data_IF_930805174762
#
_entry.id   IF_930805174762
#
_cell.length_a   1.000
_cell.length_b   1.000
_cell.length_c   1.000
_cell.angle_alpha   90.00
_cell.angle_beta   90.00
_cell.angle_gamma   90.00
#
_symmetry.space_group_name_H-M   'P 1'
#
loop_
_entity.id
_entity.type
_entity.pdbx_description
1 polymer ?
#
# COMPACT_ATOMS: atom_id res chain seq x y z
N UNK A 1 -26.84 17.81 1.99
CA UNK A 1 -26.69 16.16 0.99
C UNK A 1 -25.51 15.36 1.48
N UNK A 2 -24.55 16.32 1.78
CA UNK A 2 -22.43 14.93 1.96
C UNK A 2 -22.60 14.55 3.42
N UNK A 3 -23.46 15.48 4.28
CA UNK A 3 -23.09 15.11 5.52
C UNK A 3 -23.90 13.97 5.84
N UNK A 4 -24.59 13.19 5.31
CA UNK A 4 -25.20 11.85 5.47
C UNK A 4 -24.63 10.31 5.17
N UNK A 5 -23.85 10.84 3.99
CA UNK A 5 -23.67 9.52 3.09
C UNK A 5 -22.19 8.92 3.53
N UNK A 6 -20.95 9.77 4.46
CA UNK A 6 -19.94 9.73 4.63
C UNK A 6 -19.65 9.14 5.84
N UNK A 7 -20.73 9.37 7.00
CA UNK A 7 -20.70 9.27 8.65
C UNK A 7 -21.28 8.13 8.45
N UNK A 8 -20.34 6.59 8.91
CA UNK A 8 -20.59 5.37 9.00
C UNK A 8 -21.28 5.03 10.60
N UNK A 9 -22.28 4.13 10.79
CA UNK A 9 -22.73 4.30 12.28
C UNK A 9 -22.06 3.52 13.24
N UNK A 10 -21.10 2.69 12.02
CA UNK A 10 -20.07 1.77 13.15
C UNK A 10 -18.64 2.00 12.51
N UNK A 11 -17.44 1.92 13.15
CA UNK A 11 -16.25 1.87 13.07
C UNK A 11 -15.61 0.46 12.37
N UNK A 12 -16.27 -0.70 11.90
CA UNK A 12 -15.96 -1.81 11.03
C UNK A 12 -16.39 -1.27 9.84
N UNK A 13 -17.79 -0.63 9.70
CA UNK A 13 -17.97 0.26 8.09
C UNK A 13 -16.95 1.33 7.76
N UNK A 14 -16.36 1.75 8.49
CA UNK A 14 -15.71 2.73 7.94
C UNK A 14 -14.13 2.23 7.58
N UNK A 15 -13.67 0.99 8.11
CA UNK A 15 -12.79 0.23 7.71
C UNK A 15 -13.01 -0.34 6.78
N UNK A 16 -13.93 -1.18 6.49
CA UNK A 16 -14.57 -1.25 5.19
C UNK A 16 -14.49 -0.70 3.81
N UNK A 17 -14.53 0.69 4.00
CA UNK A 17 -14.88 1.68 3.02
C UNK A 17 -13.69 2.02 2.82
N UNK A 18 -12.88 2.46 3.85
CA UNK A 18 -11.04 2.62 3.28
C UNK A 18 -10.70 1.68 2.80
N UNK A 19 -10.98 0.45 3.01
CA UNK A 19 -10.19 -0.77 1.86
C UNK A 19 -10.85 -0.33 1.17
N UNK A 20 -11.94 -0.85 0.08
CA UNK A 20 -12.26 -0.56 -0.89
C UNK A 20 -11.82 0.71 -1.54
N UNK A 21 -12.29 1.78 -1.01
CA UNK A 21 -11.55 2.77 -2.10
C UNK A 21 -9.62 3.41 -2.31
N UNK A 22 -9.34 2.70 -1.13
CA UNK A 22 -7.86 2.74 -1.13
C UNK A 22 -6.99 1.69 -1.75
N UNK A 23 -7.70 0.36 -2.06
CA UNK A 23 -7.59 -0.53 -2.47
C UNK A 23 -7.43 -0.11 -3.96
N UNK A 24 -8.85 0.52 -4.66
CA UNK A 24 -9.49 1.01 -6.36
C UNK A 24 -8.21 1.94 -6.57
N UNK A 25 -7.76 3.04 -5.50
CA UNK A 25 -6.90 4.13 -6.24
C UNK A 25 -5.64 3.29 -6.02
N UNK A 26 -5.20 2.15 -5.19
CA UNK A 26 -3.66 1.49 -5.44
C UNK A 26 -3.84 0.97 -6.97
N UNK A 27 -4.93 0.29 -6.87
CA UNK A 27 -4.63 -0.68 -8.62
C UNK A 27 -4.55 -0.08 -9.60
N UNK A 28 -5.63 1.68 -9.64
CA UNK A 28 -5.01 2.52 -10.39
C UNK A 28 -3.75 3.29 -10.53
N UNK A 29 -3.52 3.77 -9.72
CA UNK A 29 -2.39 4.13 -9.93
C UNK A 29 -0.60 3.67 -9.45
N UNK A 30 -0.95 2.37 -8.67
CA UNK A 30 0.40 1.67 -8.34
C UNK A 30 0.40 0.46 -9.41
N UNK A 31 -0.50 -0.06 -9.53
CA UNK A 31 -0.56 -1.46 -10.87
C UNK A 31 -0.81 -0.99 -12.19
N UNK A 32 -1.42 -0.08 -12.77
CA UNK A 32 -1.89 -0.05 -14.49
C UNK A 32 -1.03 1.48 -14.42
N UNK A 33 -0.95 2.45 -13.59
CA UNK A 33 -0.20 3.45 -14.80
C UNK A 33 1.02 3.41 -14.40
N UNK A 34 1.95 2.75 -13.25
CA UNK A 34 3.21 2.62 -12.92
C UNK A 34 3.91 1.56 -13.87
N UNK A 35 2.89 0.63 -14.50
CA UNK A 35 2.73 -0.45 -15.88
C UNK A 35 3.63 0.16 -16.73
N UNK A 36 2.85 0.95 -17.11
CA UNK A 36 3.04 1.97 -18.51
C UNK A 36 4.54 2.79 -18.50
N UNK A 37 4.42 3.22 -17.45
CA UNK A 37 5.48 3.66 -16.95
C UNK A 37 6.73 5.31 -17.17
N UNK A 38 6.30 5.25 -19.30
CA UNK A 38 6.56 6.65 -19.70
C UNK A 38 6.22 7.79 -20.22
N UNK A 39 5.06 7.78 -20.23
CA UNK A 39 4.56 8.99 -20.02
C UNK A 39 2.59 8.82 -19.57
N UNK A 40 2.51 8.84 -18.35
CA UNK A 40 1.40 8.71 -17.71
C UNK A 40 0.42 9.87 -18.20
N UNK A 41 0.89 10.93 -18.69
CA UNK A 41 -0.22 11.45 -19.19
C UNK A 41 -0.75 11.67 -20.58
N UNK A 42 -0.24 10.93 -21.67
CA UNK A 42 -0.24 10.83 -22.72
C UNK A 42 -0.88 9.61 -22.94
N UNK A 43 -0.91 8.38 -22.07
CA UNK A 43 -1.25 7.98 -21.48
C UNK A 43 -3.19 7.42 -21.39
N UNK A 44 -3.12 8.35 -20.24
CA UNK A 44 -4.37 8.92 -19.41
C UNK A 44 -5.18 10.02 -20.64
N UNK A 45 -4.78 10.22 -21.88
CA UNK A 45 -5.27 10.94 -22.93
C UNK A 45 -5.94 10.22 -23.63
N UNK A 46 -5.33 8.64 -23.88
CA UNK A 46 -5.24 7.75 -25.22
C UNK A 46 -6.76 6.92 -24.15
N UNK A 47 -6.66 6.17 -23.11
CA UNK A 47 -7.28 5.80 -22.16
C UNK A 47 -8.84 6.43 -22.22
N UNK A 48 -9.17 7.51 -22.49
CA UNK A 48 -10.00 8.59 -22.30
C UNK A 48 -11.15 8.53 -23.30
N UNK A 49 -10.19 8.39 -24.04
CA UNK A 49 -10.06 8.49 -26.10
C UNK A 49 -11.02 6.90 -26.53
N UNK A 50 -10.29 5.85 -25.96
CA UNK A 50 -11.18 4.40 -26.01
C UNK A 50 -10.48 3.67 -25.15
N UNK A 51 -11.18 3.26 -24.21
CA UNK A 51 -11.05 2.40 -23.01
C UNK A 51 -10.44 0.86 -23.07
N UNK A 52 -10.70 0.45 -24.33
CA UNK A 52 -10.74 -0.80 -24.91
C UNK A 52 -9.20 -1.25 -25.29
N UNK A 53 -8.30 0.15 -25.51
CA UNK A 53 -7.15 -0.06 -26.13
C UNK A 53 -6.16 0.03 -24.89
N UNK A 54 -6.19 0.76 -24.26
CA UNK A 54 -5.29 0.46 -22.55
C UNK A 54 -5.35 -0.94 -22.05
N UNK A 55 -6.03 -1.99 -22.33
CA UNK A 55 -5.63 -3.44 -22.25
C UNK A 55 -4.20 -4.07 -23.10
N UNK A 56 -4.29 -3.05 -24.80
CA UNK A 56 -3.73 -3.76 -25.51
C UNK A 56 -2.32 -3.10 -24.42
N UNK A 57 -2.05 -1.72 -24.78
CA UNK A 57 -1.19 -0.80 -24.31
C UNK A 57 -0.39 -1.53 -22.83
N UNK A 58 -1.61 -2.00 -22.03
CA UNK A 58 -0.95 -3.00 -20.43
C UNK A 58 -0.01 -3.70 -21.42
N UNK A 59 -0.79 -4.48 -21.81
CA UNK A 59 -0.11 -5.85 -22.41
C UNK A 59 1.42 -5.99 -22.77
N UNK A 60 1.87 -4.76 -24.06
CA UNK A 60 2.33 -4.26 -24.46
C UNK A 60 4.10 -4.22 -23.51
N UNK A 61 3.32 -3.15 -22.15
CA UNK A 61 3.74 -2.64 -21.37
C UNK A 61 4.70 -3.45 -19.82
N UNK A 62 3.19 -4.28 -19.61
CA UNK A 62 3.92 -5.71 -18.64
C UNK A 62 5.22 -5.81 -18.37
N UNK A 63 5.49 -6.63 -19.62
CA UNK A 63 7.01 -7.43 -19.69
C UNK A 63 7.88 -6.55 -19.14
N UNK A 64 8.39 -5.00 -19.65
CA UNK A 64 9.21 -4.32 -19.16
C UNK A 64 8.73 -3.74 -17.89
N UNK A 65 7.81 -4.21 -17.52
CA UNK A 65 7.67 -3.68 -16.00
C UNK A 65 7.31 -4.18 -14.94
N UNK A 66 8.06 -5.80 -15.30
CA UNK A 66 7.97 -6.48 -14.61
C UNK A 66 9.33 -6.86 -12.94
N UNK A 67 10.44 -6.36 -14.04
CA UNK A 67 11.99 -5.96 -12.91
C UNK A 67 11.25 -4.84 -12.13
N UNK A 68 10.38 -3.63 -12.59
CA UNK A 68 10.16 -2.83 -11.60
C UNK A 68 9.00 -3.19 -10.10
N UNK A 69 8.26 -4.08 -10.69
CA UNK A 69 7.05 -4.87 -9.45
C UNK A 69 8.28 -5.80 -8.73
N UNK A 70 8.76 -6.50 -9.19
CA UNK A 70 9.95 -7.43 -8.43
C UNK A 70 10.85 -6.82 -7.82
N UNK A 71 11.14 -5.55 -7.61
CA UNK A 71 11.92 -4.94 -6.95
C UNK A 71 10.95 -4.15 -5.82
N UNK A 72 9.80 -3.37 -6.48
CA UNK A 72 8.79 -3.23 -5.38
C UNK A 72 8.44 -4.14 -4.86
N UNK A 73 8.14 -5.26 -4.57
CA UNK A 73 8.06 -6.37 -3.42
C UNK A 73 8.74 -6.17 -2.34
N UNK A 74 9.99 -6.30 -3.03
CA UNK A 74 11.18 -6.50 -2.10
C UNK A 74 11.42 -5.72 -1.30
N UNK A 75 10.91 -4.56 -1.94
CA UNK A 75 11.21 -2.78 -1.28
C UNK A 75 10.15 -2.97 0.13
N UNK A 76 9.31 -3.26 -0.02
CA UNK A 76 8.22 -3.96 0.84
C UNK A 76 8.29 -4.48 2.08
N UNK A 77 9.08 -5.65 1.95
CA UNK A 77 9.76 -5.87 2.89
C UNK A 77 10.45 -4.48 4.73
N UNK A 78 11.02 -3.98 3.65
CA UNK A 78 11.51 -2.99 4.23
C UNK A 78 10.83 -1.90 5.01
N UNK A 79 9.52 -1.58 4.40
CA UNK A 79 8.02 -0.85 5.07
C UNK A 79 7.75 -2.15 6.19
N UNK A 80 7.24 -3.44 6.21
CA UNK A 80 7.40 -4.51 7.30
C UNK A 80 8.19 -4.08 8.08
N UNK A 81 9.50 -3.86 8.01
CA UNK A 81 10.39 -3.85 8.95
C UNK A 81 10.39 -2.70 10.17
N UNK A 82 10.43 -1.73 8.96
CA UNK A 82 9.66 0.02 9.76
C UNK A 82 8.75 -0.44 10.77
N UNK A 83 7.70 -1.05 10.05
CA UNK A 83 6.43 -1.25 10.98
C UNK A 83 6.93 -2.41 12.46
N UNK A 84 8.08 -2.96 12.25
CA UNK A 84 7.94 -4.01 13.86
C UNK A 84 8.83 -3.23 14.66
N UNK A 85 9.60 -2.15 14.18
CA UNK A 85 10.58 -0.98 14.66
C UNK A 85 9.67 -0.22 15.55
N UNK A 86 8.41 0.28 15.13
CA UNK A 86 7.74 1.13 15.40
C UNK A 86 8.16 2.38 15.38
N UNK A 87 8.56 2.39 13.72
CA UNK A 87 9.30 3.78 13.78
C UNK A 87 9.26 5.05 13.82
N UNK A 88 7.23 5.16 13.26
CA UNK A 88 6.78 6.57 14.04
C UNK A 88 7.20 7.05 15.36
N UNK A 89 6.36 6.21 16.18
CA UNK A 89 6.58 6.38 17.91
C UNK A 89 8.34 6.28 18.68
N UNK A 90 8.98 5.87 17.75
CA UNK A 90 10.75 6.10 17.85
C UNK A 90 10.73 7.36 17.54
N UNK A 91 10.27 7.71 16.18
CA UNK A 91 10.70 9.04 15.55
C UNK A 91 10.00 10.04 16.41
N UNK A 92 8.72 9.95 17.24
CA UNK A 92 8.26 11.06 18.10
C UNK A 92 8.68 11.17 19.54
N UNK A 93 9.04 9.82 20.36
CA UNK A 93 10.05 9.96 20.92
C UNK A 93 11.23 10.41 21.15
N UNK A 94 11.87 10.37 19.94
CA UNK A 94 13.39 11.12 20.06
C UNK A 94 13.37 12.42 19.56
N UNK A 95 12.12 12.76 18.63
CA UNK A 95 12.02 14.33 19.06
C UNK A 95 11.48 14.98 20.35
N UNK A 96 10.45 14.33 21.15
CA UNK A 96 10.05 15.22 22.11
C UNK A 96 10.89 14.94 23.57
N UNK A 97 12.13 13.56 22.99
CA UNK A 97 12.98 13.61 24.42
C UNK A 97 14.01 14.98 24.26
N UNK A 98 14.24 15.67 23.25
CA UNK A 98 14.78 17.02 22.89
C UNK A 98 14.26 17.74 23.58
N UNK A 99 13.10 18.22 23.97
CA UNK A 99 12.37 19.03 24.13
C UNK A 99 11.55 18.95 25.57
N UNK A 100 11.22 17.49 25.99
CA UNK A 100 10.59 17.39 27.41
C UNK A 100 11.35 16.46 28.32
N UNK A 101 11.17 16.42 29.80
CA UNK A 101 11.60 15.46 30.35
C UNK A 101 10.97 13.80 30.10
N UNK A 102 12.36 12.97 30.08
CA UNK A 102 11.88 10.93 29.48
C UNK A 102 11.00 10.28 29.89
N UNK A 103 10.28 10.86 30.86
CA UNK A 103 8.54 10.17 31.12
C UNK A 103 8.08 11.16 30.19
N UNK A 104 7.42 12.04 30.55
CA UNK A 104 7.02 13.15 29.70
C UNK A 104 7.02 12.84 28.09
N UNK A 105 8.30 12.71 27.43
CA UNK A 105 8.26 12.65 26.40
C UNK A 105 7.55 11.04 26.06
N UNK A 106 8.06 9.99 26.82
CA UNK A 106 7.44 8.50 26.69
C UNK A 106 5.89 8.68 26.72
N UNK A 107 5.46 9.37 27.27
CA UNK A 107 4.14 9.55 27.46
C UNK A 107 3.42 10.08 26.17
N UNK A 108 3.97 11.39 25.52
CA UNK A 108 3.34 12.26 24.65
C UNK A 108 3.88 11.12 23.42
N UNK A 109 5.05 10.21 23.27
CA UNK A 109 5.13 9.81 22.02
C UNK A 109 4.32 8.17 22.07
N UNK A 110 4.14 7.61 22.93
CA UNK A 110 2.98 6.66 22.93
C UNK A 110 1.65 6.86 23.21
N UNK A 111 1.19 8.40 23.06
CA UNK A 111 -0.27 8.70 23.18
C UNK A 111 -1.11 7.80 22.49
N UNK A 112 -2.27 7.56 22.98
CA UNK A 112 -3.97 6.89 22.30
C UNK A 112 -3.87 6.97 21.05
N UNK A 113 -2.62 7.26 20.15
CA UNK A 113 -2.78 7.04 18.25
C UNK A 113 -1.72 6.27 17.70
N UNK A 114 -1.80 5.16 18.41
CA UNK A 114 -1.01 4.02 17.44
C UNK A 114 -1.93 3.30 16.71
N UNK A 115 -3.38 3.67 16.58
CA UNK A 115 -4.10 3.50 15.38
C UNK A 115 -3.75 3.94 14.28
N UNK A 116 -2.03 4.45 13.56
CA UNK A 116 -1.92 5.58 12.81
C UNK A 116 -2.35 4.06 11.40
N UNK A 117 -2.25 3.02 11.52
CA UNK A 117 -2.53 2.13 10.33
C UNK A 117 -3.86 1.59 10.66
N UNK A 118 -4.48 1.68 10.21
CA UNK A 118 -6.17 0.89 10.39
C UNK A 118 -5.87 -0.42 9.63
N UNK A 119 -6.81 -1.25 10.43
CA UNK A 119 -6.89 -2.40 9.49
C UNK A 119 -7.31 -2.34 8.60
N UNK A 120 -8.06 -1.61 7.88
CA UNK A 120 -8.32 -1.21 6.35
C UNK A 120 -7.15 -0.66 5.44
N UNK A 121 -6.34 -0.10 5.88
CA UNK A 121 -4.97 0.81 4.64
C UNK A 121 -4.41 -0.78 4.71
N UNK A 122 -3.69 -1.24 6.11
CA UNK A 122 -2.84 -2.35 6.06
C UNK A 122 -3.14 -3.80 4.95
N UNK A 123 -4.62 -4.22 4.95
CA UNK A 123 -5.63 -4.95 4.31
C UNK A 123 -5.50 -4.64 2.88
N UNK A 124 -5.48 -3.69 2.45
CA UNK A 124 -5.57 -2.82 0.91
C UNK A 124 -4.11 -3.14 0.24
N UNK A 125 -3.09 -2.83 1.29
CA UNK A 125 -1.78 -2.54 0.63
C UNK A 125 -1.74 -4.03 0.30
N UNK A 126 -1.70 -4.66 1.45
CA UNK A 126 -1.43 -6.52 1.20
C UNK A 126 -2.35 -7.15 0.02
N UNK A 127 -3.29 -6.66 -0.18
CA UNK A 127 -4.03 -7.23 -1.38
C UNK A 127 -3.71 -6.59 -2.18
N UNK A 128 -3.31 -5.31 -2.56
CA UNK A 128 -2.28 -5.09 -3.70
C UNK A 128 -1.10 -5.68 -4.04
N UNK A 129 -0.70 -6.22 -3.39
CA UNK A 129 0.77 -7.39 -3.18
C UNK A 129 0.50 -8.89 -3.60
N UNK A 130 -1.17 -8.91 -3.40
CA UNK A 130 -1.52 -9.99 -3.39
C UNK A 130 -1.80 -10.65 -5.22
N UNK A 131 -2.39 -9.30 -5.33
CA UNK A 131 -2.98 -8.82 -6.54
C UNK A 131 -1.94 -9.33 -7.63
N UNK A 132 -0.71 -7.97 -7.41
CA UNK A 132 0.70 -7.69 -8.21
C UNK A 132 1.18 -9.23 -8.19
N UNK A 133 1.26 -9.99 -7.63
CA UNK A 133 1.96 -11.49 -7.25
C UNK A 133 1.46 -12.16 -8.39
N UNK A 134 0.55 -12.50 -8.33
CA UNK A 134 -0.88 -13.04 -9.35
C UNK A 134 -0.91 -12.37 -10.82
N UNK A 135 -0.85 -11.35 -10.95
CA UNK A 135 -0.94 -10.35 -12.37
C UNK A 135 0.24 -11.02 -12.82
N UNK A 136 1.61 -10.88 -12.17
CA UNK A 136 3.27 -11.18 -13.19
C UNK A 136 3.80 -12.75 -12.61
N UNK A 137 2.65 -13.68 -12.56
CA UNK A 137 3.26 -14.86 -11.71
C UNK A 137 3.32 -15.56 -13.87
N UNK A 138 2.04 -15.31 -14.10
CA UNK A 138 2.34 -15.93 -15.63
C UNK A 138 4.37 -15.13 -16.67
N UNK A 139 4.46 -14.14 -16.01
CA UNK A 139 5.47 -13.52 -17.16
C UNK A 139 7.15 -13.89 -16.15
N UNK A 140 6.35 -13.52 -14.85
CA UNK A 140 8.07 -13.90 -14.28
C UNK A 140 7.60 -14.53 -13.03
N UNK A 141 7.93 -16.22 -12.67
CA UNK A 141 7.23 -16.73 -11.83
C UNK A 141 8.26 -16.48 -10.25
N UNK A 142 9.42 -16.12 -10.65
CA UNK A 142 10.00 -15.70 -9.56
C UNK A 142 9.73 -14.70 -8.40
N UNK A 143 8.69 -13.99 -8.95
CA UNK A 143 7.98 -12.84 -8.42
C UNK A 143 7.27 -13.92 -6.73
N UNK A 144 6.43 -15.11 -7.61
CA UNK A 144 5.92 -15.37 -6.20
C UNK A 144 6.61 -15.90 -4.75
N UNK A 145 7.98 -16.28 -4.78
CA UNK A 145 9.00 -16.17 -3.74
C UNK A 145 8.89 -14.83 -3.03
N UNK A 146 8.74 -13.71 -3.41
CA UNK A 146 9.40 -12.82 -2.28
C UNK A 146 7.84 -12.34 -1.71
N UNK A 147 7.02 -12.56 -2.29
CA UNK A 147 5.54 -12.33 -2.54
C UNK A 147 5.10 -13.05 -0.92
N UNK A 148 5.53 -14.47 -1.00
CA UNK A 148 5.36 -15.86 -0.15
C UNK A 148 6.09 -15.22 1.51
N UNK A 149 7.18 -15.24 0.74
CA UNK A 149 7.79 -14.29 2.08
C UNK A 149 7.21 -13.26 2.64
N UNK A 150 7.48 -11.84 1.85
CA UNK A 150 6.11 -11.10 2.34
C UNK A 150 5.01 -11.57 3.38
N UNK A 151 4.13 -12.24 2.71
CA UNK A 151 2.90 -13.17 3.25
C UNK A 151 3.30 -13.90 4.91
N UNK A 152 4.69 -14.58 5.06
CA UNK A 152 4.45 -15.21 5.94
C UNK A 152 5.40 -14.37 7.19
N UNK A 153 5.60 -13.12 6.76
CA UNK A 153 6.13 -12.33 7.73
C UNK A 153 5.49 -11.34 8.10
N UNK A 154 4.20 -11.03 7.20
CA UNK A 154 3.00 -10.35 7.72
C UNK A 154 1.95 -11.28 8.43
N UNK A 155 1.79 -12.85 8.51
CA UNK A 155 1.21 -13.24 9.76
C UNK A 155 1.78 -13.00 10.95
N UNK A 156 3.12 -13.86 10.48
CA UNK A 156 4.01 -13.34 11.84
C UNK A 156 4.09 -12.57 12.54
N UNK A 157 4.36 -11.43 12.33
CA UNK A 157 3.83 -9.74 12.85
C UNK A 157 2.70 -9.25 13.17
N UNK A 158 1.57 -10.27 12.73
CA UNK A 158 0.17 -9.38 13.03
C UNK A 158 -0.99 -11.09 12.98
N UNK A 159 -0.04 -12.14 13.72
CA UNK A 159 -0.86 -13.07 14.77
C UNK A 159 -0.60 -12.74 15.82
#
# INVERSE_FOLDING_TARGET
>A
IINGFLLPRAQAHVQLLILHVYFLFLVVFVLMIAAVGTNPWGTLEGVMKSPLDAFSLLAKHMPSSSNFYLNYIVYQWSDQAMGLLRYQELAKYVFYSRFCDSEHAAKLANGEQSCYHGLGSRSARLTLLAVTALVYCSICPVMLIPAMILFLVARLTYA
#
